data_IF_221010501537
#
_entry.id   IF_221010501537
#
_cell.length_a   1.000
_cell.length_b   1.000
_cell.length_c   1.000
_cell.angle_alpha   90.00
_cell.angle_beta   90.00
_cell.angle_gamma   90.00
#
_symmetry.space_group_name_H-M   'P 1'
#
loop_
_entity.id
_entity.type
_entity.pdbx_description
1 polymer ?
#
# COMPACT_ATOMS: atom_id res chain seq x y z
N UNK A 1 -4.36 -10.47 -12.15
CA UNK A 1 -3.91 -8.91 -11.57
C UNK A 1 -3.53 -7.79 -11.84
N UNK A 2 -3.76 -6.56 -11.58
CA UNK A 2 -2.63 -5.45 -12.26
C UNK A 2 -2.99 -4.25 -11.35
N UNK A 3 -2.23 -3.47 -10.86
CA UNK A 3 -2.44 -1.91 -10.51
C UNK A 3 -1.13 -1.45 -10.38
N UNK A 4 -1.32 0.38 -10.16
CA UNK A 4 -0.73 1.37 -10.58
C UNK A 4 -0.67 1.83 -9.22
N UNK A 5 1.10 2.14 -8.94
CA UNK A 5 1.03 3.63 -7.79
C UNK A 5 1.83 4.39 -8.56
N UNK A 6 1.57 5.59 -7.65
CA UNK A 6 1.72 7.03 -7.69
C UNK A 6 2.42 7.42 -6.79
N UNK A 7 3.86 7.77 -6.61
CA UNK A 7 4.29 8.70 -5.63
C UNK A 7 4.59 9.94 -6.01
N UNK A 8 4.00 10.76 -5.28
CA UNK A 8 4.19 12.33 -5.27
C UNK A 8 4.66 13.12 -4.48
N UNK A 9 5.94 13.74 -5.08
CA UNK A 9 6.40 14.70 -4.41
C UNK A 9 6.56 15.94 -4.71
N UNK A 10 5.58 16.66 -4.28
CA UNK A 10 5.10 17.85 -4.76
C UNK A 10 6.17 19.51 -4.89
N UNK A 11 6.77 19.22 -3.66
CA UNK A 11 8.10 20.21 -3.37
C UNK A 11 9.32 20.03 -3.99
N UNK A 12 9.62 18.76 -4.57
CA UNK A 12 10.55 18.45 -5.04
C UNK A 12 10.60 18.26 -6.22
N UNK A 13 9.28 19.00 -6.71
CA UNK A 13 8.50 18.40 -8.31
C UNK A 13 9.08 17.31 -8.99
N UNK A 14 8.36 15.72 -8.54
CA UNK A 14 9.22 14.68 -8.62
C UNK A 14 7.71 13.63 -8.34
N UNK A 15 7.40 13.20 -9.55
CA UNK A 15 6.76 11.85 -9.52
C UNK A 15 7.30 10.29 -9.80
N UNK A 16 7.06 9.40 -9.14
CA UNK A 16 7.24 7.90 -9.68
C UNK A 16 5.87 7.35 -9.64
N UNK A 17 5.82 6.86 -11.21
CA UNK A 17 4.52 5.65 -11.30
C UNK A 17 5.44 4.57 -11.60
N UNK A 18 4.65 3.69 -11.20
CA UNK A 18 4.77 2.02 -10.83
C UNK A 18 3.57 1.23 -11.80
N UNK A 19 3.74 0.19 -12.33
CA UNK A 19 2.98 -0.71 -13.51
C UNK A 19 3.02 -1.44 -13.20
N UNK A 20 2.72 -2.66 -12.58
CA UNK A 20 2.88 -4.40 -12.38
C UNK A 20 1.61 -5.54 -12.15
N UNK A 21 2.54 -6.33 -11.99
CA UNK A 21 0.95 -7.51 -11.54
C UNK A 21 1.23 -7.67 -10.08
N UNK A 22 0.02 -7.66 -9.60
CA UNK A 22 -0.04 -8.14 -7.91
C UNK A 22 -0.14 -9.29 -7.67
N UNK A 23 0.45 -10.13 -6.35
CA UNK A 23 0.25 -10.84 -5.67
C UNK A 23 -0.14 -10.87 -4.56
N UNK A 24 -0.45 -11.81 -3.68
CA UNK A 24 -0.36 -11.63 -2.35
C UNK A 24 1.15 -12.09 -1.96
N UNK A 25 1.65 -11.59 -0.52
CA UNK A 25 2.77 -11.78 -0.13
C UNK A 25 2.44 -13.01 0.66
N UNK A 26 3.10 -13.68 1.23
CA UNK A 26 3.32 -14.76 2.05
C UNK A 26 3.12 -14.64 3.63
N UNK A 27 2.09 -15.61 3.86
CA UNK A 27 1.16 -15.24 5.37
C UNK A 27 2.23 -14.89 6.63
N UNK A 28 3.59 -15.56 6.03
CA UNK A 28 4.39 -15.23 7.68
C UNK A 28 5.20 -13.76 7.30
N UNK A 29 5.06 -12.87 6.49
CA UNK A 29 5.15 -11.95 5.77
C UNK A 29 3.93 -10.92 6.50
N UNK A 30 3.04 -11.39 6.34
CA UNK A 30 1.99 -10.65 6.26
C UNK A 30 1.76 -10.52 8.10
N UNK A 31 2.13 -11.66 8.84
CA UNK A 31 2.05 -11.96 10.36
C UNK A 31 3.19 -11.20 10.76
N UNK A 32 4.34 -11.13 10.80
CA UNK A 32 5.38 -10.65 10.99
C UNK A 32 5.31 -9.53 10.97
N UNK A 33 4.99 -8.73 9.86
CA UNK A 33 4.77 -7.28 9.77
C UNK A 33 3.54 -6.59 10.38
N UNK A 34 2.44 -7.68 10.80
CA UNK A 34 0.81 -7.38 11.63
C UNK A 34 1.69 -7.34 12.96
N UNK A 35 2.14 -8.23 13.21
CA UNK A 35 2.80 -8.52 15.25
C UNK A 35 3.96 -7.13 14.90
N UNK A 36 4.35 -6.57 14.27
CA UNK A 36 5.44 -5.30 14.57
C UNK A 36 4.49 -3.67 15.14
N UNK A 37 3.57 -3.91 14.06
CA UNK A 37 2.37 -2.64 14.39
C UNK A 37 1.67 -1.95 15.84
N UNK A 38 1.45 -1.13 16.29
CA UNK A 38 1.18 -0.73 17.35
C UNK A 38 -0.53 -1.09 17.72
N UNK A 39 -0.16 -1.33 18.80
CA UNK A 39 -1.55 -2.60 19.39
C UNK A 39 -3.02 -2.06 19.17
N UNK A 40 -3.20 -0.54 19.33
CA UNK A 40 -4.28 0.21 18.40
C UNK A 40 -4.76 0.00 17.19
N UNK A 41 -3.53 -0.32 16.29
CA UNK A 41 -3.10 -0.07 15.02
C UNK A 41 -3.95 -1.88 14.60
N UNK A 42 -3.67 -3.07 15.50
CA UNK A 42 -3.70 -4.16 15.36
C UNK A 42 -5.21 -4.13 15.38
N UNK A 43 -5.99 -3.95 16.67
CA UNK A 43 -7.30 -3.71 17.02
C UNK A 43 -8.27 -2.90 15.79
N UNK A 44 -7.73 -2.39 15.38
CA UNK A 44 -8.32 -1.34 14.51
C UNK A 44 -8.93 -2.09 13.28
N UNK A 45 -7.47 -2.92 12.88
CA UNK A 45 -7.72 -4.20 11.38
C UNK A 45 -8.78 -5.40 11.96
N UNK A 46 -9.23 -5.67 13.30
CA UNK A 46 -9.79 -6.45 13.24
C UNK A 46 -11.47 -5.93 13.30
N UNK A 47 -11.64 -4.58 13.99
CA UNK A 47 -12.92 -3.81 14.77
C UNK A 47 -13.39 -3.38 13.26
N UNK A 48 -12.64 -2.86 12.11
CA UNK A 48 -12.85 -2.77 10.72
C UNK A 48 -13.45 -3.96 10.33
N UNK A 49 -14.33 -3.91 9.72
CA UNK A 49 -14.51 -4.28 8.39
C UNK A 49 -14.67 -3.62 7.24
N UNK A 50 -13.47 -3.45 6.43
CA UNK A 50 -12.82 -2.35 6.01
C UNK A 50 -13.87 -2.61 4.46
N UNK A 51 -14.21 -1.22 4.29
CA UNK A 51 -15.39 -0.42 3.38
C UNK A 51 -16.95 -1.34 3.40
N UNK A 52 -16.90 -2.12 4.39
CA UNK A 52 -18.55 -2.35 4.66
C UNK A 52 -19.45 -1.32 5.29
N UNK A 53 -20.86 -0.87 4.86
CA UNK A 53 -21.21 0.01 4.91
C UNK A 53 -22.12 0.04 6.42
N UNK A 54 -21.54 0.86 7.39
CA UNK A 54 -21.82 0.95 8.71
C UNK A 54 -23.25 2.08 8.48
N UNK A 55 -24.11 1.95 9.52
CA UNK A 55 -25.41 2.82 9.80
C UNK A 55 -24.86 4.08 10.70
N UNK A 56 -23.98 3.78 11.49
CA UNK A 56 -23.18 4.94 12.08
C UNK A 56 -21.64 4.77 12.90
N UNK A 57 -21.25 5.94 13.38
CA UNK A 57 -19.51 5.72 14.02
C UNK A 57 -19.38 4.83 15.33
N UNK A 58 -20.33 5.01 16.07
CA UNK A 58 -20.66 4.67 17.40
C UNK A 58 -20.07 2.87 17.17
N UNK A 59 -20.65 2.17 16.35
CA UNK A 59 -20.41 0.65 16.08
C UNK A 59 -19.15 0.79 16.20
N UNK A 60 -18.40 0.78 15.20
CA UNK A 60 -16.84 0.98 15.36
C UNK A 60 -15.96 0.98 16.79
N UNK A 61 -16.38 2.33 17.09
CA UNK A 61 -16.06 2.80 18.73
C UNK A 61 -15.87 1.79 19.52
N UNK A 62 -16.82 1.29 19.79
CA UNK A 62 -17.49 0.06 20.75
C UNK A 62 -16.79 -1.40 20.50
N UNK A 63 -17.07 -1.39 19.20
CA UNK A 63 -16.11 -2.98 18.70
C UNK A 63 -14.70 -3.03 19.13
N UNK A 64 -14.20 -1.19 18.85
CA UNK A 64 -12.55 -0.74 19.37
C UNK A 64 -12.08 -1.17 21.05
N UNK A 65 -13.60 -0.84 22.03
CA UNK A 65 -13.66 -0.70 23.31
C UNK A 65 -13.70 -2.39 23.79
N UNK A 66 -14.40 -3.21 23.16
CA UNK A 66 -14.95 -4.45 23.37
C UNK A 66 -13.41 -4.81 22.64
N UNK A 67 -12.55 -5.02 21.75
CA UNK A 67 -11.57 -5.87 21.43
C UNK A 67 -10.57 -5.06 22.13
N UNK A 68 -10.08 -3.80 22.73
CA UNK A 68 -9.04 -3.29 23.63
C UNK A 68 -9.22 -4.57 25.27
N UNK A 69 -10.20 -4.58 25.47
CA UNK A 69 -10.75 -5.07 26.78
C UNK A 69 -10.28 -6.38 26.22
N UNK A 70 -11.02 -7.16 25.58
CA UNK A 70 -10.14 -8.51 25.40
C UNK A 70 -9.35 -9.29 25.13
N UNK A 71 -8.43 -8.27 24.02
CA UNK A 71 -6.40 -8.43 24.18
C UNK A 71 -5.91 -7.46 25.21
N UNK A 72 -6.70 -7.21 26.15
CA UNK A 72 -5.28 -6.50 27.25
C UNK A 72 -4.51 -7.50 27.82
N UNK A 73 -3.22 -7.18 27.57
CA UNK A 73 -1.75 -8.13 28.09
C UNK A 73 -1.86 -9.54 26.49
N UNK A 74 -2.53 -9.34 25.78
CA UNK A 74 -2.68 -10.96 24.74
C UNK A 74 -2.07 -10.03 23.74
N UNK A 75 -1.59 -11.45 22.88
CA UNK A 75 -1.15 -11.38 21.33
C UNK A 75 -2.28 -11.35 20.81
N UNK A 76 -2.41 -10.06 19.88
CA UNK A 76 -3.67 -10.18 18.84
C UNK A 76 -3.36 -10.63 17.62
N UNK A 77 -3.83 -11.93 17.50
CA UNK A 77 -3.67 -12.68 15.72
C UNK A 77 -4.32 -11.63 14.90
N UNK A 78 -3.71 -12.13 14.09
CA UNK A 78 -3.68 -11.41 12.54
C UNK A 78 -5.27 -11.91 12.01
N UNK A 79 -6.12 -11.17 11.56
CA UNK A 79 -7.45 -11.67 11.15
C UNK A 79 -6.96 -12.71 9.87
N UNK A 80 -7.68 -13.04 9.20
CA UNK A 80 -7.30 -14.26 7.56
C UNK A 80 -7.57 -13.15 6.82
N UNK A 81 -8.41 -11.83 6.86
CA UNK A 81 -9.00 -10.87 5.82
C UNK A 81 -7.53 -10.08 5.65
N UNK A 82 -6.67 -9.93 6.29
CA UNK A 82 -5.30 -9.34 6.43
C UNK A 82 -4.36 -9.72 6.16
N UNK A 83 -3.77 -8.78 5.25
CA UNK A 83 -2.36 -9.36 4.86
C UNK A 83 -1.67 -8.33 3.58
N UNK A 84 -0.51 -8.72 2.69
CA UNK A 84 0.31 -7.55 2.25
C UNK A 84 -0.26 -8.16 0.95
N UNK A 85 -0.21 -6.94 -0.13
CA UNK A 85 0.27 -7.31 -1.49
C UNK A 85 1.85 -6.30 -1.99
N UNK A 86 1.96 -7.84 -3.06
CA UNK A 86 3.68 -7.56 -3.67
C UNK A 86 2.80 -6.94 -5.05
N UNK A 87 3.41 -5.66 -5.56
CA UNK A 87 3.27 -5.48 -7.09
C UNK A 87 4.65 -5.25 -7.62
N UNK A 88 4.94 -6.66 -8.30
CA UNK A 88 6.10 -6.92 -9.11
C UNK A 88 5.84 -5.93 -10.28
N UNK A 89 7.15 -4.50 -10.47
CA UNK A 89 7.13 -4.16 -11.47
C UNK A 89 7.23 -4.38 -12.47
N UNK A 90 6.93 -4.31 -14.11
CA UNK A 90 6.79 -4.16 -15.35
C UNK A 90 6.97 -3.05 -16.29
N UNK A 91 6.88 -1.50 -15.21
CA UNK A 91 6.82 -0.05 -16.11
C UNK A 91 7.33 0.52 -14.41
N UNK A 92 8.41 1.10 -14.81
CA UNK A 92 8.68 2.37 -13.91
C UNK A 92 8.73 3.99 -14.70
N UNK A 93 7.96 4.95 -14.13
CA UNK A 93 8.01 5.95 -14.79
C UNK A 93 9.08 7.00 -13.69
N UNK A 94 9.66 7.63 -14.15
CA UNK A 94 10.41 8.46 -13.12
C UNK A 94 10.24 10.08 -13.76
N UNK A 95 9.52 11.00 -13.40
CA UNK A 95 9.22 12.14 -14.11
C UNK A 95 9.94 13.23 -12.96
N UNK A 96 10.21 14.42 -13.84
CA UNK A 96 10.94 15.45 -12.70
C UNK A 96 10.26 16.95 -13.50
N UNK A 97 9.90 17.75 -12.57
CA UNK A 97 9.66 18.80 -13.03
C UNK A 97 10.82 20.01 -13.24
N UNK A 98 10.30 20.87 -14.41
CA UNK A 98 10.68 21.55 -14.84
C UNK A 98 10.24 23.28 -14.91
N UNK A 99 10.50 24.70 -14.64
CA UNK A 99 9.93 25.40 -14.66
C UNK A 99 9.25 25.80 -16.21
N UNK A 100 10.39 25.41 -17.37
CA UNK A 100 10.46 25.32 -18.60
C UNK A 100 8.89 24.57 -19.17
N UNK A 101 8.57 23.71 -18.19
CA UNK A 101 7.50 22.62 -18.58
C UNK A 101 8.17 21.85 -19.70
N UNK A 102 8.89 21.98 -20.04
CA UNK A 102 9.69 20.61 -21.04
C UNK A 102 10.16 19.72 -19.44
N UNK A 103 9.22 19.26 -18.80
CA UNK A 103 9.79 18.28 -18.16
C UNK A 103 10.52 17.11 -18.65
N UNK A 104 11.12 16.37 -17.66
CA UNK A 104 12.11 14.85 -17.99
C UNK A 104 10.92 13.91 -17.45
N UNK A 105 11.13 13.02 -18.66
CA UNK A 105 10.22 11.98 -17.91
C UNK A 105 10.97 10.17 -18.59
N UNK A 106 11.72 10.03 -17.73
CA UNK A 106 12.84 8.44 -17.95
C UNK A 106 11.37 7.60 -17.48
N UNK A 107 10.61 6.09 -18.64
CA UNK A 107 10.42 5.09 -18.19
C UNK A 107 11.89 3.51 -18.35
N UNK A 108 11.58 2.77 -17.77
CA UNK A 108 11.77 1.70 -17.37
C UNK A 108 11.00 0.87 -17.67
N UNK A 109 10.85 -0.04 -18.45
CA UNK A 109 10.14 -1.09 -19.52
C UNK A 109 10.44 -2.22 -19.40
N UNK A 110 9.79 -3.22 -18.23
CA UNK A 110 10.58 -4.34 -18.19
C UNK A 110 10.35 -5.89 -19.75
N UNK A 111 11.05 -5.55 -20.71
CA UNK A 111 10.46 -6.74 -21.30
C UNK A 111 11.97 -7.50 -21.83
N UNK A 112 11.80 -8.98 -22.10
CA UNK A 112 12.51 -10.34 -22.16
C UNK A 112 13.30 -10.11 -21.44
N UNK A 113 13.24 -10.52 -19.97
CA UNK A 113 13.84 -10.83 -19.04
C UNK A 113 14.53 -9.19 -18.50
N UNK A 114 14.57 -7.83 -19.38
CA UNK A 114 15.45 -7.09 -19.17
C UNK A 114 14.71 -5.56 -19.10
N UNK A 115 15.40 -4.54 -18.41
CA UNK A 115 15.17 -3.48 -18.36
C UNK A 115 15.34 -2.69 -19.59
N UNK A 116 14.44 -1.72 -20.40
CA UNK A 116 14.68 -1.33 -21.42
C UNK A 116 14.39 0.68 -20.82
N UNK A 117 15.02 1.14 -21.08
CA UNK A 117 15.38 2.83 -20.39
C UNK A 117 14.37 3.56 -21.84
N UNK A 118 13.59 4.71 -21.92
CA UNK A 118 12.87 5.37 -23.12
C UNK A 118 13.14 6.96 -22.56
N UNK A 119 12.70 7.80 -23.29
CA UNK A 119 12.48 9.03 -22.89
C UNK A 119 11.28 9.39 -23.25
N UNK A 120 10.75 9.82 -22.42
CA UNK A 120 8.77 10.35 -23.16
C UNK A 120 9.05 12.13 -23.19
N UNK A 121 8.12 12.74 -23.90
CA UNK A 121 7.79 14.02 -23.97
C UNK A 121 7.35 13.83 -22.69
N UNK A 122 7.09 15.50 -22.59
CA UNK A 122 6.44 16.13 -21.34
C UNK A 122 4.98 16.29 -21.22
#
# INVERSE_FOLDING_TARGET
>A
PQAALVFFWAELERQVRIEGIVSKVDKEISEAYFQSRPTGSQIGAIASAQSSVLTDRSILEDRVAELTAQYEGKTIPKPEHWGGYLVEPKHIEFWQGRSSRLHDRITYDYTDGSWKINRLAP
#
